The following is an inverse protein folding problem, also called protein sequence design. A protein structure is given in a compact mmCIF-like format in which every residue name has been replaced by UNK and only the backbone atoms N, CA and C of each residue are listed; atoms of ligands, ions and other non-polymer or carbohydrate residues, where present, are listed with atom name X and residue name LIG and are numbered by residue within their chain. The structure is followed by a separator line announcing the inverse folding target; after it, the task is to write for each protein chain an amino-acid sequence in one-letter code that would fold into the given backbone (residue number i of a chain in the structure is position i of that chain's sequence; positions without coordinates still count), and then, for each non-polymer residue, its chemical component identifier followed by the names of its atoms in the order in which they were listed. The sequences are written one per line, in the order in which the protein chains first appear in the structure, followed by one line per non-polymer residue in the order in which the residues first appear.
data_IF_331461084875
#
_entry.id   IF_331461084875
#
_cell.length_a   1.000
_cell.length_b   1.000
_cell.length_c   1.000
_cell.angle_alpha   90.00
_cell.angle_beta   90.00
_cell.angle_gamma   90.00
#
_symmetry.space_group_name_H-M   'P 1'
#
loop_
_entity.id
_entity.type
_entity.pdbx_description
1 polymer ?
#
# COMPACT_ATOMS: atom_id res chain seq x y z
N UNK A 1 4.39 21.07 -18.33
CA UNK A 1 5.15 21.74 -17.43
C UNK A 1 6.32 21.54 -16.81
N UNK A 2 6.05 20.48 -16.17
CA UNK A 2 7.70 19.67 -15.30
C UNK A 2 8.18 19.18 -16.09
N UNK A 3 7.67 18.65 -17.02
CA UNK A 3 8.45 17.72 -18.29
C UNK A 3 9.54 18.64 -18.80
N UNK A 4 9.37 19.76 -19.38
CA UNK A 4 10.21 21.13 -19.31
C UNK A 4 11.16 21.80 -18.74
N UNK A 5 10.94 21.80 -17.65
CA UNK A 5 11.35 22.17 -16.48
C UNK A 5 13.02 21.50 -16.43
N UNK A 6 12.46 19.73 -16.60
CA UNK A 6 13.46 19.02 -16.18
C UNK A 6 14.40 19.12 -17.45
N UNK A 7 14.09 19.67 -18.61
CA UNK A 7 14.56 19.58 -19.71
C UNK A 7 15.78 20.94 -19.87
N UNK A 8 15.57 22.26 -19.14
CA UNK A 8 16.23 22.97 -18.71
C UNK A 8 17.19 23.23 -18.15
N UNK A 9 17.07 22.49 -16.89
CA UNK A 9 18.41 22.53 -16.25
C UNK A 9 18.83 21.24 -15.73
N UNK A 10 18.76 20.34 -16.57
CA UNK A 10 19.72 19.32 -17.04
C UNK A 10 19.78 18.22 -15.75
N UNK A 11 18.55 18.40 -15.08
CA UNK A 11 18.39 17.34 -13.77
C UNK A 11 18.12 16.22 -14.39
N UNK A 12 18.83 14.94 -13.70
CA UNK A 12 18.54 13.45 -13.56
C UNK A 12 17.89 13.00 -12.19
N UNK A 13 16.73 11.87 -13.00
CA UNK A 13 16.28 11.05 -12.37
C UNK A 13 16.97 10.19 -11.84
N UNK A 14 17.14 9.95 -10.64
CA UNK A 14 18.04 9.08 -9.89
C UNK A 14 16.82 8.31 -9.42
N UNK A 15 15.52 7.97 -8.94
CA UNK A 15 14.88 6.94 -8.48
C UNK A 15 13.43 7.26 -8.96
N UNK A 16 12.13 6.38 -8.81
CA UNK A 16 10.83 6.31 -9.30
C UNK A 16 10.11 5.81 -7.52
N UNK A 17 9.27 6.44 -7.17
CA UNK A 17 8.43 5.87 -5.94
C UNK A 17 7.35 5.11 -6.39
N UNK A 18 6.69 4.20 -6.14
CA UNK A 18 5.48 3.74 -5.98
C UNK A 18 4.97 3.68 -5.08
N UNK A 19 3.75 4.35 -4.74
CA UNK A 19 2.78 4.71 -4.02
C UNK A 19 2.35 3.22 -3.01
N UNK A 20 1.82 2.17 -3.72
CA UNK A 20 1.33 1.26 -3.16
C UNK A 20 -0.26 1.13 -2.25
N UNK A 21 -0.62 1.80 -2.57
CA UNK A 21 -2.34 1.38 -2.22
C UNK A 21 -2.95 0.36 -2.99
N UNK A 22 -3.02 -0.75 -2.14
CA UNK A 22 -3.39 -2.01 -3.13
C UNK A 22 -4.93 -2.44 -1.92
N UNK A 23 -5.73 -3.25 -3.28
CA UNK A 23 -6.91 -3.41 -2.33
C UNK A 23 -6.33 -5.55 -1.56
N UNK A 24 -7.24 -5.47 -0.56
CA UNK A 24 -6.86 -6.54 -0.30
C UNK A 24 -7.67 -7.65 -1.00
N UNK A 25 -7.06 -8.53 -1.68
CA UNK A 25 -7.07 -9.76 -2.68
C UNK A 25 -6.57 -9.11 -4.45
N UNK A 26 -6.80 -8.05 -4.40
CA UNK A 26 -6.42 -7.53 -5.46
C UNK A 26 -4.89 -6.93 -5.88
N UNK A 27 -3.93 -7.35 -4.86
CA UNK A 27 -3.00 -6.98 -5.23
C UNK A 27 -2.50 -7.47 -7.12
N UNK A 28 -1.95 -6.40 -7.25
CA UNK A 28 -1.39 -6.68 -8.68
C UNK A 28 0.19 -6.94 -8.63
N UNK A 29 0.31 -8.36 -8.12
CA UNK A 29 1.67 -8.44 -8.62
C UNK A 29 2.48 -8.82 -9.79
N UNK A 30 1.76 -9.15 -10.70
CA UNK A 30 2.72 -9.25 -12.19
C UNK A 30 3.19 -8.14 -12.03
N UNK A 31 1.94 -6.78 -12.34
CA UNK A 31 2.00 -5.52 -12.89
C UNK A 31 3.25 -4.63 -12.18
N UNK A 32 3.70 -4.78 -10.94
CA UNK A 32 4.44 -4.45 -9.63
C UNK A 32 5.71 -4.88 -10.27
N UNK A 33 5.86 -6.16 -10.24
CA UNK A 33 7.15 -6.64 -10.96
C UNK A 33 7.13 -6.40 -12.06
N UNK A 34 6.76 -6.02 -13.23
CA UNK A 34 6.83 -5.47 -14.94
C UNK A 34 7.31 -4.06 -14.38
N UNK A 35 6.88 -3.29 -13.42
CA UNK A 35 7.20 -1.89 -13.22
C UNK A 35 8.57 -1.73 -12.46
N UNK A 36 8.60 -2.49 -11.52
CA UNK A 36 10.26 -2.31 -10.77
C UNK A 36 11.03 -2.97 -11.73
N UNK A 37 11.35 -4.26 -12.64
CA UNK A 37 12.14 -4.30 -13.65
C UNK A 37 12.23 -3.06 -14.86
N UNK A 38 10.92 -2.63 -15.17
CA UNK A 38 10.89 -1.66 -16.60
C UNK A 38 11.35 -0.35 -15.76
N UNK A 39 11.27 -0.02 -14.56
CA UNK A 39 12.05 1.38 -14.12
C UNK A 39 13.93 1.40 -13.94
N UNK A 40 14.16 -0.42 -13.27
CA UNK A 40 15.20 -0.75 -12.78
C UNK A 40 16.56 -0.69 -14.52
N UNK A 41 15.53 -1.36 -15.46
CA UNK A 41 16.36 -1.67 -16.64
C UNK A 41 16.65 0.35 -17.17
N UNK A 42 15.91 1.19 -16.77
CA UNK A 42 16.33 2.74 -16.85
C UNK A 42 17.28 2.93 -16.27
N UNK A 43 18.09 2.45 -15.54
CA UNK A 43 19.13 3.10 -14.53
C UNK A 43 18.54 3.43 -12.98
N UNK A 44 16.99 3.25 -12.91
CA UNK A 44 16.33 4.10 -11.58
C UNK A 44 16.69 2.92 -10.40
N UNK A 45 16.81 3.77 -9.39
CA UNK A 45 16.08 3.43 -7.97
C UNK A 45 14.81 3.26 -7.97
N UNK A 46 14.27 2.03 -7.66
CA UNK A 46 13.05 1.90 -7.03
C UNK A 46 12.13 1.84 -5.41
N UNK A 47 11.73 2.59 -5.12
CA UNK A 47 11.03 2.56 -3.98
C UNK A 47 9.57 2.73 -3.43
N UNK A 48 9.02 1.60 -2.72
CA UNK A 48 7.34 1.73 -2.40
C UNK A 48 7.50 2.82 -1.44
N UNK A 49 6.65 3.81 -1.30
CA UNK A 49 6.50 4.82 -0.96
C UNK A 49 5.37 5.02 0.07
N UNK A 50 4.20 4.65 0.11
CA UNK A 50 3.06 4.81 1.06
C UNK A 50 2.34 3.49 0.73
N UNK A 51 3.22 2.41 0.98
CA UNK A 51 2.32 1.16 1.26
C UNK A 51 1.58 1.30 2.13
N UNK A 52 0.07 0.61 1.96
CA UNK A 52 -1.31 0.13 2.43
C UNK A 52 -1.34 -1.27 1.82
N UNK A 53 -2.95 -1.45 2.47
CA UNK A 53 -3.62 -2.87 1.48
C UNK A 53 -5.14 -2.16 2.56
N UNK A 54 -5.60 -1.98 1.62
CA UNK A 54 -7.46 -1.38 1.57
C UNK A 54 -8.06 -2.26 1.59
N UNK A 55 -9.16 -2.58 2.88
CA UNK A 55 -10.01 -3.54 3.19
C UNK A 55 -11.70 -3.63 3.21
N UNK A 56 -11.77 -2.45 2.83
CA UNK A 56 -13.26 -2.17 2.88
C UNK A 56 -13.51 -1.74 1.62
N UNK A 57 -15.01 -2.04 1.25
CA UNK A 57 -15.76 -1.43 -0.20
C UNK A 57 -15.43 -0.01 -0.76
N UNK A 58 -15.05 0.25 -1.71
CA UNK A 58 -15.41 1.51 -2.49
C UNK A 58 -16.13 1.13 -3.48
N UNK A 59 -17.15 2.44 -4.07
CA UNK A 59 -17.75 2.19 -5.36
C UNK A 59 -17.12 3.01 -5.89
N UNK A 60 -15.54 3.45 -6.12
CA UNK A 60 -15.26 4.06 -7.18
C UNK A 60 -13.36 3.29 -7.62
N UNK A 61 -12.71 3.75 -8.76
CA UNK A 61 -11.37 2.69 -8.85
C UNK A 61 -10.81 4.07 -8.83
N UNK A 62 -9.41 4.38 -8.58
CA UNK A 62 -8.46 5.31 -8.73
C UNK A 62 -8.32 5.98 -7.33
N UNK A 63 -7.16 6.95 -7.28
CA UNK A 63 -6.66 7.31 -6.41
C UNK A 63 -6.86 9.01 -6.19
N UNK A 64 -8.02 9.39 -7.03
CA UNK A 64 -8.47 11.13 -6.69
C UNK A 64 -8.75 11.18 -5.53
N UNK A 65 -8.18 11.99 -4.90
CA UNK A 65 -8.08 12.17 -3.48
C UNK A 65 -9.22 13.55 -2.84
N UNK A 66 -9.58 13.71 -4.28
CA UNK A 66 -10.87 15.03 -4.15
C UNK A 66 -12.51 14.30 -4.03
N UNK A 67 -12.49 13.13 -4.59
CA UNK A 67 -13.60 12.10 -4.33
C UNK A 67 -13.66 11.76 -3.06
N UNK A 68 -14.94 12.33 -2.57
CA UNK A 68 -15.55 12.43 -1.11
C UNK A 68 -17.02 11.27 -1.53
N UNK A 69 -17.05 10.58 -0.45
CA UNK A 69 -18.75 9.63 -0.67
C UNK A 69 -19.09 9.86 0.68
N UNK A 70 -20.92 10.01 0.77
CA UNK A 70 -21.36 10.18 1.82
C UNK A 70 -21.44 9.11 2.94
N UNK A 71 -21.83 9.05 4.20
CA UNK A 71 -21.34 7.75 4.76
C UNK A 71 -22.64 7.00 4.83
N UNK A 72 -21.79 5.56 4.50
CA UNK A 72 -23.19 4.70 4.26
C UNK A 72 -22.77 3.70 5.21
N UNK A 73 -23.44 2.44 5.83
CA UNK A 73 -23.04 1.39 6.53
C UNK A 73 -22.62 0.53 5.64
N UNK A 74 -23.15 -0.04 4.20
CA UNK A 74 -22.38 -0.69 3.18
C UNK A 74 -21.30 -0.66 3.34
N UNK A 75 -20.23 0.59 3.09
CA UNK A 75 -19.07 0.78 3.42
C UNK A 75 -18.40 1.25 4.29
N UNK A 76 -18.63 0.41 5.78
CA UNK A 76 -17.99 0.39 7.06
C UNK A 76 -18.49 -1.01 7.44
N UNK A 77 -18.76 -2.30 6.65
CA UNK A 77 -19.24 -2.95 7.35
C UNK A 77 -18.26 -4.07 8.74
N UNK A 78 -17.01 -3.51 9.10
CA UNK A 78 -16.64 -3.77 10.05
C UNK A 78 -16.00 -2.77 11.25
N UNK A 79 -17.01 -1.85 10.83
CA UNK A 79 -17.18 -1.26 12.41
C UNK A 79 -16.62 -1.51 13.65
N UNK A 80 -17.38 -2.60 13.71
CA UNK A 80 -16.86 -2.94 15.25
C UNK A 80 -16.24 -4.35 15.36
N UNK A 81 -15.62 -4.30 14.53
CA UNK A 81 -14.34 -5.26 14.51
C UNK A 81 -14.22 -5.87 12.79
N UNK A 82 -13.34 -6.51 12.60
CA UNK A 82 -13.14 -7.17 11.59
C UNK A 82 -12.60 -8.54 11.49
N UNK A 83 -13.23 -9.78 10.67
CA UNK A 83 -13.05 -11.32 10.30
C UNK A 83 -11.84 -11.47 10.73
N UNK A 84 -11.40 -12.52 11.30
CA UNK A 84 -9.92 -13.10 11.08
C UNK A 84 -9.67 -13.85 9.92
N UNK A 85 -10.67 -14.15 9.17
CA UNK A 85 -10.43 -14.73 7.94
C UNK A 85 -9.88 -13.63 7.02
N UNK A 86 -10.32 -12.26 7.15
CA UNK A 86 -9.77 -11.21 6.00
C UNK A 86 -8.59 -11.06 6.48
N UNK A 87 -7.92 -11.20 7.89
CA UNK A 87 -7.18 -10.78 8.63
C UNK A 87 -5.63 -11.47 7.98
N UNK A 88 -5.90 -13.09 8.31
CA UNK A 88 -5.25 -13.75 7.20
C UNK A 88 -5.20 -13.50 5.84
N UNK A 89 -5.89 -12.89 5.04
CA UNK A 89 -5.54 -13.14 3.95
C UNK A 89 -4.62 -11.28 3.44
N UNK A 90 -5.09 -10.55 4.57
CA UNK A 90 -3.93 -9.36 4.62
C UNK A 90 -2.85 -10.34 4.66
N UNK A 91 -2.55 -11.09 5.76
CA UNK A 91 -1.28 -11.56 6.06
C UNK A 91 -0.95 -12.28 4.59
N UNK A 92 -1.44 -13.01 3.96
CA UNK A 92 -0.98 -13.62 2.76
C UNK A 92 -0.66 -12.63 1.55
N UNK A 93 -1.50 -11.40 1.55
CA UNK A 93 -1.06 -10.53 0.16
C UNK A 93 0.45 -9.55 0.67
N UNK A 94 0.52 -9.49 2.54
CA UNK A 94 1.47 -8.50 2.83
C UNK A 94 3.35 -9.38 2.50
N UNK A 95 2.88 -11.04 2.89
CA UNK A 95 3.49 -12.07 2.72
C UNK A 95 4.43 -12.19 1.23
N UNK A 96 3.31 -12.44 0.36
CA UNK A 96 3.70 -12.47 -1.29
C UNK A 96 4.34 -10.81 -1.87
N UNK A 97 3.48 -9.64 -1.30
CA UNK A 97 4.26 -8.42 -1.48
C UNK A 97 5.55 -8.22 -1.07
N UNK A 98 5.85 -8.93 -0.08
CA UNK A 98 7.33 -8.97 0.39
C UNK A 98 8.45 -10.05 0.06
N UNK A 99 8.09 -11.10 -0.18
CA UNK A 99 8.69 -12.32 -1.15
C UNK A 99 8.91 -11.32 -2.24
N UNK A 100 7.65 -10.66 -3.11
CA UNK A 100 8.10 -10.11 -4.12
C UNK A 100 9.46 -9.10 -4.26
N UNK A 101 9.40 -8.30 -2.78
CA UNK A 101 10.18 -7.30 -3.25
C UNK A 101 11.86 -7.93 -2.71
N UNK A 102 11.70 -8.75 -1.72
CA UNK A 102 13.09 -9.44 -1.01
C UNK A 102 13.55 -10.14 -2.56
N UNK A 103 12.74 -10.74 -3.86
CA UNK A 103 13.12 -11.39 -4.78
C UNK A 103 14.17 -10.20 -5.21
N UNK A 104 13.70 -8.92 -5.29
CA UNK A 104 14.27 -7.67 -6.22
C UNK A 104 14.48 -7.04 -5.05
N UNK A 105 15.15 -7.20 -4.01
CA UNK A 105 16.13 -6.44 -3.23
C UNK A 105 17.29 -5.52 -3.47
N UNK A 106 18.05 -5.97 -4.48
CA UNK A 106 19.14 -5.07 -5.00
C UNK A 106 18.09 -3.93 -6.29
N UNK A 107 17.24 -4.19 -6.36
CA UNK A 107 16.60 -2.75 -7.26
C UNK A 107 15.79 -1.88 -6.26
N UNK A 108 15.06 -2.59 -5.21
CA UNK A 108 14.08 -1.84 -4.45
C UNK A 108 15.31 -1.35 -3.20
N UNK A 109 15.17 0.00 -2.85
CA UNK A 109 16.11 0.56 -1.74
C UNK A 109 15.47 0.98 -0.68
N UNK A 110 13.86 1.18 -0.72
CA UNK A 110 13.38 1.39 0.80
C UNK A 110 11.87 0.77 -0.04
N UNK A 111 11.08 0.26 1.01
CA UNK A 111 9.72 0.46 1.65
C UNK A 111 9.20 1.15 2.83
N UNK A 112 8.18 1.84 2.79
CA UNK A 112 7.60 2.84 3.47
C UNK A 112 6.48 2.42 3.42
N UNK A 113 6.18 2.33 4.74
CA UNK A 113 4.27 2.44 5.21
C UNK A 113 3.23 3.33 5.41
N UNK A 114 2.68 3.77 4.58
CA UNK A 114 1.45 4.93 4.84
C UNK A 114 1.16 5.07 6.50
N UNK A 115 1.74 4.80 7.18
CA UNK A 115 1.58 4.81 8.62
C UNK A 115 2.15 3.80 9.35
N UNK A 116 1.60 3.76 10.76
CA UNK A 116 2.30 3.07 11.87
C UNK A 116 1.35 2.00 12.14
N UNK A 117 0.00 2.16 12.74
CA UNK A 117 -0.94 1.50 13.32
C UNK A 117 -2.28 2.09 12.37
N UNK A 118 -3.78 1.25 12.80
CA UNK A 118 -4.50 1.39 11.99
C UNK A 118 -5.39 2.33 12.36
N UNK A 119 -5.24 3.41 13.83
CA UNK A 119 -6.16 4.21 14.14
C UNK A 119 -5.46 5.39 13.33
N UNK A 120 -4.47 5.51 12.80
CA UNK A 120 -3.45 6.31 12.15
C UNK A 120 -3.57 6.41 10.53
N UNK A 121 -4.43 5.65 9.89
CA UNK A 121 -4.84 5.64 8.41
C UNK A 121 -5.58 6.34 7.98
N UNK A 122 -5.10 7.30 6.73
CA UNK A 122 -5.67 8.12 6.02
C UNK A 122 -6.85 7.38 5.70
N UNK A 123 -7.33 6.30 5.29
CA UNK A 123 -8.46 5.44 4.94
C UNK A 123 -9.78 5.46 6.34
N UNK A 124 -9.47 6.22 7.46
CA UNK A 124 -10.43 6.32 8.06
C UNK A 124 -11.26 7.62 8.00
N UNK A 125 -10.28 8.52 7.18
CA UNK A 125 -11.41 9.49 6.28
C UNK A 125 -11.46 9.59 5.13
N UNK A 126 -11.11 8.81 4.30
CA UNK A 126 -11.60 8.88 3.21
C UNK A 126 -11.56 7.82 2.25
N UNK A 127 -12.29 7.62 1.15
CA UNK A 127 -12.96 8.00 0.51
C UNK A 127 -14.63 8.54 1.58
N UNK A 128 -14.47 7.94 2.60
CA UNK A 128 -15.75 7.62 3.45
C UNK A 128 -15.56 8.75 4.93
N UNK A 129 -15.77 9.47 5.34
CA UNK A 129 -15.77 9.84 6.36
C UNK A 129 -15.65 9.01 7.70
N UNK A 130 -15.28 8.87 8.81
CA UNK A 130 -15.87 8.06 10.13
C UNK A 130 -15.20 6.56 9.80
N UNK A 131 -15.07 5.89 8.72
CA UNK A 131 -14.80 4.65 8.56
C UNK A 131 -13.50 4.17 9.69
N UNK A 132 -13.90 2.36 10.31
CA UNK A 132 -12.91 1.31 10.79
C UNK A 132 -12.30 1.40 9.97
N UNK A 133 -11.31 1.02 9.49
CA UNK A 133 -10.31 0.93 8.41
C UNK A 133 -9.22 0.27 9.44
N UNK A 134 -8.40 -0.78 8.26
CA UNK A 134 -7.23 -2.18 8.90
C UNK A 134 -6.57 -2.48 8.05
N UNK A 135 -5.58 -1.22 7.40
CA UNK A 135 -4.78 -1.40 6.49
C UNK A 135 -3.57 -1.49 6.94
N UNK A 136 -2.39 -1.44 7.79
CA UNK A 136 -1.67 -1.69 8.31
C UNK A 136 -1.41 -2.83 9.40
N UNK A 137 -0.08 -3.08 9.85
CA UNK A 137 0.81 -4.13 10.26
C UNK A 137 0.54 -3.99 11.74
N UNK A 138 -0.10 -2.97 12.41
CA UNK A 138 -0.35 -2.80 13.75
C UNK A 138 -1.90 -2.89 14.10
N UNK A 139 -2.20 -3.00 14.69
CA UNK A 139 -3.71 -2.69 15.15
C UNK A 139 -3.77 -1.06 16.09
N UNK A 140 -5.24 -0.82 16.42
CA UNK A 140 -4.92 0.31 16.75
C UNK A 140 -4.69 0.29 18.25
N UNK A 141 -4.31 -0.80 19.33
CA UNK A 141 -3.81 -0.62 20.19
C UNK A 141 -1.82 -1.21 19.75
N UNK A 142 -1.36 -0.54 18.71
CA UNK A 142 -0.27 -1.05 18.60
C UNK A 142 0.14 -2.54 18.64
N UNK A 143 -0.90 -3.50 18.64
CA UNK A 143 -0.52 -4.94 18.55
C UNK A 143 -0.06 -5.11 16.97
N UNK A 144 1.06 -6.16 17.41
CA UNK A 144 1.10 -6.72 15.90
C UNK A 144 0.00 -7.64 15.53
N UNK A 145 -0.32 -7.46 13.83
CA UNK A 145 -1.37 -8.27 13.58
C UNK A 145 -0.55 -9.29 12.84
N UNK A 146 -1.63 -10.56 12.31
CA UNK A 146 -0.96 -11.77 11.42
C UNK A 146 -0.29 -10.92 10.15
N UNK A 147 -0.38 -10.48 9.38
CA UNK A 147 0.18 -9.66 8.18
C UNK A 147 1.55 -9.25 8.75
N UNK A 148 1.90 -8.39 10.07
CA UNK A 148 3.13 -8.37 10.86
C UNK A 148 4.02 -9.59 11.12
N UNK A 149 3.35 -10.69 11.28
CA UNK A 149 4.43 -11.98 11.74
C UNK A 149 4.66 -12.40 10.95
N UNK A 150 3.64 -12.84 9.92
CA UNK A 150 3.78 -12.97 8.56
C UNK A 150 4.85 -12.57 7.32
N UNK A 151 5.26 -11.39 7.74
CA UNK A 151 6.14 -10.36 6.67
C UNK A 151 7.39 -10.81 7.89
N UNK A 152 7.33 -10.63 8.93
CA UNK A 152 8.91 -10.92 9.96
C UNK A 152 9.30 -12.03 9.68
N UNK A 153 8.80 -13.55 9.26
CA UNK A 153 8.78 -14.98 9.05
C UNK A 153 9.79 -15.11 7.93
N UNK A 154 9.51 -14.02 6.82
CA UNK A 154 10.17 -13.86 5.40
C UNK A 154 11.73 -13.24 5.82
N UNK A 155 12.30 -13.51 7.33
CA UNK A 155 13.90 -13.35 7.44
C UNK A 155 14.47 -14.47 7.60
N UNK A 156 13.92 -15.51 7.10
CA UNK A 156 15.19 -16.97 6.88
C UNK A 156 16.10 -16.92 5.94
#
# INVERSE_FOLDING_TARGET
LRRQRQMCIRDSIDGVGIQGHWHLGKVPFKDIEESILAYHALGLKVMITELDIEMLPRNFQGADVNQRQASNPALNPYAKGIPDSLLQQQATDYANLFKLFLKHKDKITRVTFWGVNDGQSWLNGWPVPGRTHYPLLFDRAFKPKPAYHAVIALKK
#
